data_IF_627116816131
#
_entry.id   IF_627116816131
#
_cell.length_a   1.000
_cell.length_b   1.000
_cell.length_c   1.000
_cell.angle_alpha   90.00
_cell.angle_beta   90.00
_cell.angle_gamma   90.00
#
_symmetry.space_group_name_H-M   'P 1'
#
loop_
_entity.id
_entity.type
_entity.pdbx_description
1 polymer ?
#
# COMPACT_ATOMS: atom_id res chain seq x y z
N UNK A 1 -22.01 15.90 -3.12
CA UNK A 1 -22.23 14.55 -3.51
C UNK A 1 -22.77 14.03 -2.23
N UNK A 2 -22.31 14.17 -0.84
CA UNK A 2 -23.11 13.48 0.16
C UNK A 2 -24.26 13.85 0.46
N UNK A 3 -24.71 15.23 -0.23
CA UNK A 3 -26.33 15.71 0.29
C UNK A 3 -26.90 15.63 -0.60
N UNK A 4 -26.81 14.79 -2.24
CA UNK A 4 -27.43 14.59 -3.27
C UNK A 4 -27.41 13.56 -3.18
N UNK A 5 -27.44 12.26 -2.35
CA UNK A 5 -27.50 11.06 -2.28
C UNK A 5 -25.93 10.37 -3.09
N UNK A 6 -25.54 9.57 -2.66
CA UNK A 6 -24.32 8.64 -3.09
C UNK A 6 -25.23 7.64 -3.80
N UNK A 7 -25.00 7.15 -5.23
CA UNK A 7 -25.28 6.34 -5.85
C UNK A 7 -24.40 5.27 -5.00
N UNK A 8 -25.03 3.35 -5.03
CA UNK A 8 -24.45 2.05 -4.99
C UNK A 8 -23.16 2.09 -5.32
N UNK A 9 -22.22 2.04 -4.61
CA UNK A 9 -20.83 1.99 -5.26
C UNK A 9 -19.91 1.10 -4.41
N UNK A 10 -18.78 0.43 -5.43
CA UNK A 10 -18.50 -0.70 -5.01
C UNK A 10 -16.62 -0.20 -5.20
N UNK A 11 -15.59 -0.86 -4.52
CA UNK A 11 -14.28 -0.13 -4.32
C UNK A 11 -13.29 -1.20 -4.06
N UNK A 12 -12.01 -1.10 -4.22
CA UNK A 12 -11.02 -2.27 -3.96
C UNK A 12 -9.70 -1.51 -3.32
N UNK A 13 -9.00 -1.71 -2.78
CA UNK A 13 -7.72 -1.10 -2.20
C UNK A 13 -6.63 -2.11 -2.84
N UNK A 14 -5.44 -1.66 -3.41
CA UNK A 14 -4.46 -2.55 -3.42
C UNK A 14 -2.92 -2.10 -3.05
N UNK A 15 -2.13 -2.39 -2.15
CA UNK A 15 -1.54 -2.35 -1.86
C UNK A 15 0.01 -2.16 -2.63
N UNK A 16 0.92 -1.29 -2.92
CA UNK A 16 1.85 -1.13 -4.11
C UNK A 16 2.97 -1.77 -3.56
N UNK A 17 3.36 -1.46 -2.38
CA UNK A 17 4.45 -2.30 -1.63
C UNK A 17 3.96 -3.48 -1.95
N UNK A 18 3.22 -4.26 -1.94
CA UNK A 18 2.85 -5.75 -1.24
C UNK A 18 2.64 -6.13 -2.72
N UNK A 19 2.29 -5.37 -3.95
CA UNK A 19 2.18 -5.81 -5.24
C UNK A 19 3.74 -5.76 -5.50
N UNK A 20 4.35 -4.82 -5.68
CA UNK A 20 5.72 -5.13 -6.09
C UNK A 20 6.35 -6.21 -5.58
N UNK A 21 6.41 -6.50 -4.26
CA UNK A 21 7.12 -7.74 -3.12
C UNK A 21 6.79 -9.13 -4.34
N UNK A 22 5.30 -9.30 -4.43
CA UNK A 22 4.65 -10.18 -4.93
C UNK A 22 5.37 -10.50 -6.70
N UNK A 23 5.06 -9.53 -7.55
CA UNK A 23 5.67 -9.32 -9.02
C UNK A 23 6.98 -9.39 -8.96
N UNK A 24 8.07 -8.94 -8.26
CA UNK A 24 9.13 -9.14 -7.95
C UNK A 24 9.61 -10.08 -7.20
N UNK A 25 9.14 -10.91 -6.89
CA UNK A 25 9.51 -12.04 -5.82
C UNK A 25 10.39 -11.77 -4.72
N UNK A 26 10.36 -10.64 -4.01
CA UNK A 26 11.30 -10.26 -3.05
C UNK A 26 10.70 -10.76 -1.88
N UNK A 27 11.81 -11.07 -0.79
CA UNK A 27 11.38 -11.94 0.64
C UNK A 27 10.57 -10.75 1.60
N UNK A 28 10.91 -9.83 1.76
CA UNK A 28 10.74 -8.58 2.44
C UNK A 28 9.37 -7.56 1.67
N UNK A 29 9.02 -6.89 2.78
CA UNK A 29 8.06 -5.56 2.25
C UNK A 29 8.78 -4.71 1.77
N UNK A 30 9.86 -4.31 2.90
CA UNK A 30 10.85 -3.02 3.06
C UNK A 30 11.71 -2.84 1.48
N UNK A 31 12.04 -4.27 0.99
CA UNK A 31 12.77 -4.19 -0.16
C UNK A 31 12.13 -3.89 -1.48
N UNK A 32 10.72 -3.64 -1.15
CA UNK A 32 10.13 -2.62 -2.03
C UNK A 32 10.22 -1.21 -2.04
N UNK A 33 10.44 -0.75 -1.23
CA UNK A 33 10.47 0.84 -0.62
C UNK A 33 11.70 0.99 -0.86
N UNK A 34 12.21 2.69 -1.07
CA UNK A 34 13.90 2.89 -0.82
C UNK A 34 13.62 3.50 0.77
N UNK A 35 13.15 4.12 0.93
CA UNK A 35 13.26 4.54 2.83
C UNK A 35 12.04 3.67 3.03
N UNK A 36 12.26 2.48 4.14
CA UNK A 36 11.05 1.70 4.91
C UNK A 36 10.83 2.18 6.22
N UNK A 37 10.13 2.30 6.56
CA UNK A 37 9.64 2.75 8.07
C UNK A 37 9.49 1.71 8.85
N UNK A 38 10.53 0.77 9.06
CA UNK A 38 10.53 0.11 10.20
C UNK A 38 10.03 -0.15 11.20
N UNK A 39 9.05 -0.70 12.21
CA UNK A 39 8.92 0.02 13.78
C UNK A 39 10.26 -0.79 14.43
N UNK A 40 10.52 0.94 15.32
CA UNK A 40 11.28 0.65 16.19
C UNK A 40 12.88 1.05 15.53
N UNK A 41 13.08 1.27 13.92
CA UNK A 41 14.23 1.83 13.49
C UNK A 41 14.04 3.35 12.87
N UNK A 42 14.97 3.89 13.56
CA UNK A 42 15.07 5.42 13.40
C UNK A 42 15.12 5.58 11.61
N UNK A 43 14.42 5.75 10.77
CA UNK A 43 14.91 5.89 9.45
C UNK A 43 15.14 7.54 9.25
N UNK A 44 16.49 7.55 8.37
CA UNK A 44 17.22 8.37 8.10
C UNK A 44 16.91 9.82 7.88
#
# INVERSE_FOLDING_TARGET
MLKAGIPPSAGFGIGVERLTRFICGLENIWDAVPFPKVAGIHSP
#
